data_IF_149550843100
#
_entry.id   IF_149550843100
#
_cell.length_a   1.000
_cell.length_b   1.000
_cell.length_c   1.000
_cell.angle_alpha   90.00
_cell.angle_beta   90.00
_cell.angle_gamma   90.00
#
_symmetry.space_group_name_H-M   'P 1'
#
loop_
_entity.id
_entity.type
_entity.pdbx_description
1 polymer ?
#
# COMPACT_ATOMS: atom_id res chain seq x y z
N UNK A 1 -1.33 48.31 -19.87
CA UNK A 1 -1.06 46.67 -19.79
C UNK A 1 -2.10 46.21 -18.03
N UNK A 2 -1.45 46.82 -17.11
CA UNK A 2 -1.40 46.30 -16.11
C UNK A 2 -2.73 46.48 -15.40
N UNK A 3 -3.61 47.46 -16.55
CA UNK A 3 -5.22 47.59 -15.67
C UNK A 3 -6.43 46.61 -16.41
N UNK A 4 -5.74 46.02 -17.45
CA UNK A 4 -6.33 44.95 -18.03
C UNK A 4 -5.99 43.47 -17.50
N UNK A 5 -4.77 43.42 -16.38
CA UNK A 5 -4.41 42.49 -15.37
C UNK A 5 -5.39 43.12 -14.34
N UNK A 6 -5.49 43.55 -13.60
CA UNK A 6 -6.13 43.71 -12.31
C UNK A 6 -7.54 43.96 -12.50
N UNK A 7 -8.31 43.65 -13.77
CA UNK A 7 -9.30 43.37 -13.85
C UNK A 7 -9.59 42.07 -14.32
N UNK A 8 -8.55 41.25 -15.13
CA UNK A 8 -8.86 40.42 -14.56
C UNK A 8 -8.85 39.34 -13.62
N UNK A 9 -8.15 39.95 -12.89
CA UNK A 9 -7.97 39.42 -11.49
C UNK A 9 -8.76 39.27 -10.54
N UNK A 10 -9.69 40.54 -10.27
CA UNK A 10 -11.14 41.06 -10.12
C UNK A 10 -12.31 40.12 -10.36
N UNK A 11 -11.93 39.75 -11.90
CA UNK A 11 -13.18 38.65 -12.64
C UNK A 11 -12.65 37.66 -12.01
N UNK A 12 -11.67 37.21 -11.55
CA UNK A 12 -11.11 35.30 -11.55
C UNK A 12 -11.32 35.64 -9.80
N UNK A 13 -11.18 36.11 -8.85
CA UNK A 13 -11.55 36.42 -7.39
C UNK A 13 -13.23 35.81 -7.29
N UNK A 14 -14.10 36.77 -8.11
CA UNK A 14 -14.75 37.02 -8.07
C UNK A 14 -15.77 35.70 -8.29
N UNK A 15 -15.34 35.32 -9.79
CA UNK A 15 -15.67 33.76 -9.77
C UNK A 15 -15.50 32.66 -9.01
N UNK A 16 -14.33 32.91 -8.17
CA UNK A 16 -13.56 31.69 -7.10
C UNK A 16 -14.46 31.86 -6.12
N UNK A 17 -15.41 33.04 -5.68
CA UNK A 17 -16.23 32.98 -4.32
C UNK A 17 -17.59 32.88 -4.47
N UNK A 18 -18.10 33.07 -5.70
CA UNK A 18 -19.23 32.35 -6.43
C UNK A 18 -19.25 31.26 -6.53
N UNK A 19 -18.45 30.21 -6.51
CA UNK A 19 -17.76 28.74 -6.68
C UNK A 19 -18.01 28.18 -5.55
N UNK A 20 -17.46 29.32 -4.06
CA UNK A 20 -16.55 28.62 -2.99
C UNK A 20 -18.24 28.93 -2.22
N UNK A 21 -18.96 29.57 -2.97
CA UNK A 21 -20.88 29.86 -2.01
C UNK A 21 -21.60 28.76 -2.27
N UNK A 22 -20.97 28.18 -3.31
CA UNK A 22 -21.94 26.96 -3.92
C UNK A 22 -21.56 25.61 -2.96
N UNK A 23 -22.31 25.37 -1.98
CA UNK A 23 -21.81 23.77 -0.76
C UNK A 23 -22.15 23.12 -1.61
N UNK A 24 -22.94 22.42 -2.96
CA UNK A 24 -22.34 20.94 -3.38
C UNK A 24 -21.62 20.95 -3.88
N UNK A 25 -20.61 22.49 -5.03
CA UNK A 25 -19.25 21.98 -5.39
C UNK A 25 -18.39 21.77 -4.05
N UNK A 26 -18.78 22.56 -3.35
CA UNK A 26 -17.54 22.49 -2.19
C UNK A 26 -17.13 20.69 -1.18
N UNK A 27 -18.83 20.10 -1.27
CA UNK A 27 -19.02 19.06 -0.85
C UNK A 27 -18.26 17.87 -1.71
N UNK A 28 -18.37 18.08 -2.72
CA UNK A 28 -17.75 17.49 -3.99
C UNK A 28 -16.18 17.52 -4.22
N UNK A 29 -15.93 18.98 -3.86
CA UNK A 29 -14.18 18.92 -4.19
C UNK A 29 -13.51 18.13 -2.45
N UNK A 30 -14.77 18.48 -1.58
CA UNK A 30 -13.67 17.51 -0.22
C UNK A 30 -14.01 16.43 -0.52
N UNK A 31 -15.14 15.66 -0.52
CA UNK A 31 -15.44 14.16 -1.42
C UNK A 31 -14.28 13.64 -2.39
N UNK A 32 -14.07 13.95 -3.07
CA UNK A 32 -12.98 14.41 -3.98
C UNK A 32 -11.42 14.13 -3.28
N UNK A 33 -11.43 15.17 -2.86
CA UNK A 33 -10.00 15.09 -1.64
C UNK A 33 -9.63 14.06 -1.15
N UNK A 34 -10.63 13.54 0.47
CA UNK A 34 -10.83 12.26 1.01
C UNK A 34 -10.44 11.04 0.12
N UNK A 35 -11.56 10.66 -1.08
CA UNK A 35 -10.41 9.80 -1.89
C UNK A 35 -9.25 9.90 -2.57
N UNK A 36 -8.65 10.79 -2.79
CA UNK A 36 -7.65 11.20 -3.73
C UNK A 36 -6.86 10.97 -2.61
N UNK A 37 -7.05 11.24 -1.20
CA UNK A 37 -5.55 10.74 0.10
C UNK A 37 -5.88 9.12 -0.03
N UNK A 38 -6.56 8.38 -0.17
CA UNK A 38 -6.61 6.89 -0.17
C UNK A 38 -6.32 6.93 -1.40
N UNK A 39 -6.41 6.95 -2.27
CA UNK A 39 -5.71 6.62 -4.10
C UNK A 39 -4.46 6.99 -3.84
N UNK A 40 -4.03 8.11 -3.62
CA UNK A 40 -2.55 8.39 -3.94
C UNK A 40 -1.51 7.40 -2.67
N UNK A 41 -2.05 7.71 -1.07
CA UNK A 41 -1.40 7.05 -0.28
C UNK A 41 -0.91 5.40 -0.99
N UNK A 42 -2.70 4.80 -1.39
CA UNK A 42 -2.53 3.30 -1.85
C UNK A 42 -1.74 3.22 -3.02
N UNK A 43 -1.90 4.12 -4.11
CA UNK A 43 -0.73 3.33 -5.43
C UNK A 43 0.20 3.89 -5.20
N UNK A 44 0.72 4.57 -3.88
CA UNK A 44 2.43 4.92 -3.11
C UNK A 44 2.53 3.43 -2.86
N UNK A 45 2.19 3.09 -1.62
CA UNK A 45 2.41 2.15 -0.84
C UNK A 45 1.77 0.47 -0.66
N UNK A 46 0.50 0.78 -1.49
CA UNK A 46 0.30 -0.43 -2.12
C UNK A 46 0.37 -1.72 -2.25
N UNK A 47 1.81 -1.76 -3.14
CA UNK A 47 2.79 -2.65 -3.55
C UNK A 47 3.39 -3.46 -2.05
N UNK A 48 3.66 -1.90 -1.36
CA UNK A 48 4.67 -2.51 -0.01
C UNK A 48 3.63 -3.33 1.04
N UNK A 49 2.72 -3.15 1.14
CA UNK A 49 1.29 -3.73 1.57
C UNK A 49 1.49 -4.86 1.31
N UNK A 50 1.32 -5.71 -0.37
CA UNK A 50 0.95 -6.77 -0.64
C UNK A 50 2.43 -7.55 -0.67
N UNK A 51 3.50 -6.58 -0.08
CA UNK A 51 4.97 -7.53 -0.41
C UNK A 51 5.36 -7.17 1.19
N UNK A 52 4.81 -6.63 2.19
CA UNK A 52 4.81 -7.78 3.69
C UNK A 52 4.04 -8.96 3.59
N UNK A 53 2.33 -8.08 3.48
CA UNK A 53 1.42 -9.16 3.68
C UNK A 53 1.93 -10.85 3.42
N UNK A 54 2.19 -10.43 2.19
CA UNK A 54 2.72 -12.10 1.13
C UNK A 54 3.48 -12.51 1.22
N UNK A 55 4.35 -12.04 1.76
CA UNK A 55 5.86 -11.87 1.99
C UNK A 55 6.86 -11.96 0.45
N UNK A 56 6.17 -11.68 -0.42
CA UNK A 56 6.65 -11.20 -1.59
C UNK A 56 7.78 -11.16 -2.15
N UNK A 57 8.69 -10.78 -3.22
CA UNK A 57 9.18 -9.60 -3.38
C UNK A 57 8.54 -8.39 -4.40
N UNK A 58 9.48 -7.22 -4.08
CA UNK A 58 9.21 -6.05 -4.61
C UNK A 58 8.88 -5.85 -5.97
N UNK A 59 9.01 -6.60 -7.17
CA UNK A 59 8.54 -6.75 -8.52
C UNK A 59 7.18 -7.97 -8.37
N UNK A 60 7.38 -8.88 -8.03
CA UNK A 60 5.86 -9.97 -7.28
C UNK A 60 4.82 -8.53 -7.09
N UNK A 61 5.13 -8.13 -5.88
CA UNK A 61 4.26 -7.11 -4.95
C UNK A 61 3.65 -6.84 -6.13
N UNK A 62 4.48 -5.53 -6.93
CA UNK A 62 4.37 -4.27 -7.57
C UNK A 62 3.23 -4.73 -8.57
N UNK A 63 3.88 -6.42 -9.80
CA UNK A 63 2.69 -6.65 -10.58
C UNK A 63 1.74 -6.93 -9.80
N UNK A 64 1.59 -7.66 -9.04
CA UNK A 64 0.13 -7.88 -8.27
C UNK A 64 -1.07 -6.39 -8.11
N UNK A 65 -0.06 -5.93 -7.48
CA UNK A 65 -1.08 -4.63 -7.71
C UNK A 65 -1.30 -3.97 -8.41
N UNK A 66 -0.64 -3.97 -9.57
CA UNK A 66 -1.11 -3.45 -10.74
C UNK A 66 -2.15 -4.10 -11.54
N UNK A 67 -2.16 -5.86 -11.59
CA UNK A 67 -3.06 -6.71 -12.06
C UNK A 67 -4.55 -6.20 -11.20
N UNK A 68 -4.25 -6.07 -10.35
CA UNK A 68 -5.59 -5.76 -9.02
C UNK A 68 -6.14 -4.08 -9.62
N UNK A 69 -5.19 -3.28 -9.57
CA UNK A 69 -5.65 -1.70 -9.52
C UNK A 69 -6.07 -1.61 -11.11
N UNK A 70 -5.62 -1.74 -12.06
CA UNK A 70 -5.90 -1.74 -13.74
C UNK A 70 -7.12 -2.08 -14.07
N UNK A 71 -7.56 -3.36 -13.71
CA UNK A 71 -9.31 -3.74 -14.59
C UNK A 71 -10.23 -3.57 -13.09
N UNK A 72 -9.81 -3.15 -11.82
CA UNK A 72 -10.85 -2.22 -11.08
C UNK A 72 -10.77 -0.66 -11.35
N UNK A 73 -9.82 -0.22 -10.99
CA UNK A 73 -9.96 1.35 -11.71
C UNK A 73 -10.47 1.20 -13.29
N UNK A 74 -9.71 1.27 -14.40
CA UNK A 74 -10.60 1.29 -15.23
C UNK A 74 -12.10 0.58 -15.73
N UNK A 75 -12.37 -0.41 -15.19
CA UNK A 75 -13.68 -0.99 -15.01
C UNK A 75 -14.66 -0.47 -14.08
N UNK A 76 -13.94 0.11 -13.40
CA UNK A 76 -14.83 1.28 -11.93
C UNK A 76 -15.19 2.30 -12.53
N UNK A 77 -14.29 3.11 -13.47
CA UNK A 77 -14.69 4.07 -14.33
C UNK A 77 -15.47 4.37 -15.03
N UNK A 78 -15.39 3.14 -16.01
CA UNK A 78 -15.82 2.96 -17.24
C UNK A 78 -17.54 2.75 -16.66
N UNK A 79 -17.69 1.74 -15.67
CA UNK A 79 -19.04 0.88 -15.07
C UNK A 79 -19.56 2.38 -14.27
N UNK A 80 -18.95 3.66 -14.13
CA UNK A 80 -19.57 4.74 -13.31
C UNK A 80 -20.31 5.83 -14.13
N UNK A 81 -19.55 6.05 -15.23
CA UNK A 81 -19.93 6.74 -16.37
C UNK A 81 -21.04 5.88 -16.99
N UNK A 82 -21.00 4.64 -17.31
CA UNK A 82 -22.24 4.06 -18.17
C UNK A 82 -23.36 3.47 -17.40
N UNK A 83 -23.08 3.63 -15.84
CA UNK A 83 -24.21 3.46 -14.56
C UNK A 83 -25.02 4.70 -14.99
N UNK A 84 -24.25 6.46 -15.16
CA UNK A 84 -25.19 7.43 -15.02
C UNK A 84 -25.59 7.89 -16.36
N UNK A 85 -25.28 7.39 -17.39
CA UNK A 85 -25.80 7.59 -18.57
C UNK A 85 -26.86 6.58 -19.09
N UNK A 86 -27.08 5.32 -18.63
CA UNK A 86 -27.42 4.09 -18.84
C UNK A 86 -29.03 4.30 -17.96
N UNK A 87 -29.07 4.88 -16.43
CA UNK A 87 -30.19 5.24 -15.68
C UNK A 87 -30.86 6.45 -16.05
N UNK A 88 -30.08 7.29 -16.83
CA UNK A 88 -29.93 8.89 -17.17
C UNK A 88 -30.47 9.61 -15.74
N UNK A 89 -29.44 9.27 -14.87
CA UNK A 89 -29.42 9.78 -13.43
C UNK A 89 -29.14 11.40 -13.30
N UNK A 90 -30.66 11.93 -12.62
CA UNK A 90 -30.78 13.32 -11.93
C UNK A 90 -30.02 13.45 -11.13
N UNK A 91 -28.70 14.74 -10.61
CA UNK A 91 -27.96 15.04 -10.06
C UNK A 91 -28.18 14.81 -8.77
N UNK A 92 -29.24 14.45 -8.16
CA UNK A 92 -30.06 13.92 -6.63
C UNK A 92 -29.41 12.40 -7.03
N UNK A 93 -29.98 11.96 -8.01
CA UNK A 93 -29.33 10.18 -8.29
C UNK A 93 -28.08 9.92 -8.74
N UNK A 94 -27.03 11.04 -9.00
CA UNK A 94 -25.97 10.55 -8.98
C UNK A 94 -25.25 10.90 -7.47
N UNK A 95 -25.41 11.72 -6.89
CA UNK A 95 -24.98 11.96 -5.42
C UNK A 95 -25.31 10.99 -4.54
N UNK A 96 -26.87 10.13 -4.41
CA UNK A 96 -26.76 8.43 -4.47
C UNK A 96 -25.88 7.67 -4.68
N UNK A 97 -25.86 7.86 -5.51
CA UNK A 97 -25.09 6.27 -6.61
C UNK A 97 -23.43 6.94 -5.90
N UNK A 98 -23.05 8.13 -5.47
CA UNK A 98 -21.38 7.84 -5.02
C UNK A 98 -21.53 7.65 -3.76
N UNK A 99 -22.52 8.16 -2.77
CA UNK A 99 -23.12 7.52 -1.39
C UNK A 99 -22.83 6.22 -1.16
N UNK A 100 -23.98 5.26 -2.32
CA UNK A 100 -23.51 3.99 -2.08
C UNK A 100 -22.59 3.59 -2.25
N UNK A 101 -21.82 3.74 -3.45
CA UNK A 101 -20.25 3.30 -3.77
C UNK A 101 -18.90 3.71 -2.24
N UNK A 102 -19.02 4.71 -1.68
CA UNK A 102 -18.27 5.12 -0.63
C UNK A 102 -18.55 4.13 0.18
N UNK A 103 -20.33 4.22 0.84
CA UNK A 103 -20.54 2.85 1.41
C UNK A 103 -19.96 1.78 1.67
N UNK A 104 -20.25 0.93 0.32
CA UNK A 104 -19.92 -0.57 -0.63
C UNK A 104 -18.67 -0.70 -0.01
N UNK A 105 -17.48 0.70 -0.36
CA UNK A 105 -16.27 0.50 -0.18
C UNK A 105 -15.56 0.76 1.15
N UNK A 106 -16.60 1.63 2.24
CA UNK A 106 -16.09 1.27 3.76
C UNK A 106 -16.39 0.13 4.27
N UNK A 107 -17.80 -0.24 3.95
CA UNK A 107 -17.97 -2.13 4.36
C UNK A 107 -16.81 -2.88 3.78
N UNK A 108 -16.27 -2.63 2.72
CA UNK A 108 -15.15 -3.34 2.48
C UNK A 108 -13.84 -3.42 2.98
N UNK A 109 -13.80 -2.31 3.07
CA UNK A 109 -12.49 -1.78 4.02
C UNK A 109 -12.04 -2.67 5.38
N UNK A 110 -13.11 -2.85 6.36
CA UNK A 110 -13.13 -3.79 6.89
C UNK A 110 -12.52 -5.13 7.21
N UNK A 111 -12.10 -5.43 5.68
CA UNK A 111 -11.35 -7.36 5.11
C UNK A 111 -9.81 -6.43 6.08
N UNK A 112 -9.03 -5.43 6.05
CA UNK A 112 -7.97 -4.91 6.96
C UNK A 112 -7.73 -5.27 7.94
N UNK A 113 -9.20 -6.16 9.03
CA UNK A 113 -8.89 -6.36 9.89
C UNK A 113 -8.06 -7.83 10.32
N UNK A 114 -8.48 -8.51 9.07
CA UNK A 114 -7.70 -9.70 8.76
C UNK A 114 -6.79 -9.34 7.96
N UNK A 115 -5.53 -9.56 8.68
CA UNK A 115 -3.55 -10.04 8.23
C UNK A 115 -3.67 -11.56 8.32
N UNK A 116 -2.33 -11.20 7.34
CA UNK A 116 -1.42 -12.70 7.29
C UNK A 116 -0.29 -12.37 8.16
N UNK A 117 0.21 -13.91 9.19
CA UNK A 117 1.04 -13.61 10.04
C UNK A 117 2.08 -13.21 10.01
N UNK A 118 3.22 -12.34 10.31
CA UNK A 118 4.73 -12.34 10.09
C UNK A 118 4.98 -13.74 9.45
N UNK A 119 6.30 -14.01 8.66
CA UNK A 119 7.08 -14.90 7.93
C UNK A 119 8.11 -14.70 8.98
N UNK A 120 8.46 -16.11 10.05
CA UNK A 120 9.25 -15.77 10.65
C UNK A 120 10.58 -16.01 10.06
N UNK A 121 11.12 -15.38 10.71
CA UNK A 121 12.97 -14.34 10.50
C UNK A 121 13.56 -14.56 11.96
N UNK A 122 14.67 -15.03 11.73
CA UNK A 122 15.79 -15.33 13.10
C UNK A 122 15.72 -14.11 13.31
N UNK A 123 16.17 -13.93 14.75
CA UNK A 123 16.43 -12.42 15.24
C UNK A 123 15.94 -11.62 15.00
N UNK A 124 14.68 -11.57 14.22
CA UNK A 124 13.91 -10.34 14.60
C UNK A 124 12.43 -10.55 14.98
N UNK A 125 11.84 -12.29 14.22
CA UNK A 125 10.54 -12.37 14.66
C UNK A 125 10.04 -13.42 15.52
N UNK A 126 11.43 -14.59 15.38
CA UNK A 126 11.85 -15.27 16.59
C UNK A 126 13.39 -15.38 16.90
N UNK A 127 13.56 -16.01 17.62
CA UNK A 127 14.60 -16.67 18.34
C UNK A 127 15.50 -17.60 17.15
N UNK A 128 16.80 -17.79 16.96
CA UNK A 128 17.18 -18.60 16.09
C UNK A 128 16.93 -20.15 17.04
N UNK A 129 16.27 -20.20 18.16
CA UNK A 129 16.37 -21.48 18.75
C UNK A 129 14.98 -21.72 18.75
N UNK A 130 14.00 -21.49 17.95
CA UNK A 130 12.75 -21.39 17.62
C UNK A 130 11.91 -20.63 18.80
N UNK A 131 11.87 -20.18 20.01
CA UNK A 131 11.37 -19.64 21.07
C UNK A 131 10.71 -18.29 20.56
N UNK A 132 9.31 -17.43 20.75
CA UNK A 132 9.21 -16.43 20.80
C UNK A 132 10.21 -15.19 21.48
N UNK A 133 10.25 -14.14 20.09
CA UNK A 133 11.21 -12.89 21.27
C UNK A 133 9.99 -12.22 21.74
N UNK A 134 11.14 -12.39 23.24
CA UNK A 134 9.86 -10.99 24.32
C UNK A 134 10.53 -9.86 23.94
N UNK A 135 9.98 -8.95 23.58
CA UNK A 135 9.89 -8.01 23.42
C UNK A 135 11.27 -6.91 22.62
N UNK A 136 11.53 -6.45 21.26
CA UNK A 136 11.88 -5.47 20.90
C UNK A 136 13.39 -5.59 21.03
N UNK A 137 14.09 -6.63 21.48
CA UNK A 137 15.43 -7.30 21.34
C UNK A 137 15.75 -7.84 19.49
N UNK A 138 16.03 -7.12 19.11
CA UNK A 138 16.75 -7.62 17.33
C UNK A 138 17.85 -7.76 17.99
N UNK A 139 18.09 -9.50 17.86
CA UNK A 139 19.25 -9.55 18.05
C UNK A 139 19.82 -10.84 16.30
N UNK A 140 20.53 -10.48 15.85
CA UNK A 140 20.75 -10.81 14.39
C UNK A 140 21.97 -12.11 14.80
N UNK A 141 22.20 -12.04 16.27
CA UNK A 141 23.64 -13.33 16.45
C UNK A 141 23.44 -13.85 16.95
N UNK A 142 23.97 -15.19 16.96
CA UNK A 142 23.64 -16.05 17.59
C UNK A 142 25.21 -17.69 17.65
N UNK A 143 25.05 -18.30 18.65
CA UNK A 143 26.11 -19.34 18.56
C UNK A 143 26.36 -19.75 17.03
N UNK A 144 24.92 -19.96 15.79
CA UNK A 144 25.58 -21.28 14.91
C UNK A 144 26.42 -19.83 13.95
N UNK A 145 26.31 -18.10 14.31
CA UNK A 145 26.89 -17.59 13.12
C UNK A 145 27.76 -16.39 13.77
N UNK A 146 28.26 -16.91 14.86
CA UNK A 146 29.21 -16.17 15.85
C UNK A 146 30.60 -16.10 15.14
N UNK A 147 31.08 -17.37 14.65
CA UNK A 147 32.35 -17.41 14.04
C UNK A 147 32.41 -16.51 12.52
N UNK A 148 31.42 -16.39 11.61
CA UNK A 148 31.01 -15.68 10.36
C UNK A 148 31.51 -14.26 10.11
N UNK A 149 31.62 -13.55 11.22
CA UNK A 149 31.78 -11.88 11.15
C UNK A 149 31.20 -11.32 10.33
N UNK A 150 29.84 -11.40 10.60
CA UNK A 150 28.73 -11.23 9.46
C UNK A 150 28.31 -9.38 9.52
N UNK A 151 28.36 -8.64 8.73
CA UNK A 151 27.98 -7.19 8.37
C UNK A 151 26.73 -7.04 8.40
N UNK A 152 26.49 -5.87 9.35
CA UNK A 152 25.10 -5.89 9.27
C UNK A 152 24.46 -4.72 8.56
N UNK A 153 25.53 -4.16 7.41
CA UNK A 153 25.17 -3.14 6.67
C UNK A 153 24.41 -4.06 5.57
N UNK A 154 24.73 -5.57 4.92
CA UNK A 154 24.38 -5.96 4.45
C UNK A 154 23.05 -7.13 4.00
N UNK A 155 22.06 -6.71 4.00
CA UNK A 155 20.53 -6.94 4.09
C UNK A 155 20.44 -7.79 2.66
N UNK A 156 20.43 -9.32 2.62
CA UNK A 156 20.35 -10.26 1.76
C UNK A 156 19.30 -11.69 1.78
N UNK A 157 18.28 -11.30 1.96
CA UNK A 157 17.03 -12.50 2.83
C UNK A 157 17.42 -13.50 2.11
N UNK A 158 17.29 -14.72 2.58
CA UNK A 158 17.26 -16.13 2.06
C UNK A 158 16.29 -17.26 3.20
N UNK A 159 15.82 -17.57 2.03
CA UNK A 159 14.95 -18.87 3.22
C UNK A 159 15.19 -19.95 3.13
N UNK A 160 16.02 -20.85 4.50
CA UNK A 160 16.23 -21.78 4.71
C UNK A 160 15.10 -23.15 4.36
N UNK A 161 15.46 -24.07 4.20
CA UNK A 161 14.75 -25.11 4.60
C UNK A 161 13.80 -25.78 5.91
N UNK A 162 14.16 -25.15 6.97
CA UNK A 162 13.51 -25.09 7.89
C UNK A 162 12.14 -23.97 7.92
N UNK A 163 11.88 -23.21 6.55
CA UNK A 163 10.58 -21.92 6.48
C UNK A 163 10.98 -20.71 7.15
N UNK A 164 12.03 -20.52 7.79
CA UNK A 164 12.96 -19.43 8.38
C UNK A 164 13.85 -18.59 7.27
N UNK A 165 13.30 -17.25 7.50
CA UNK A 165 14.00 -16.13 6.73
C UNK A 165 15.23 -16.06 7.84
N UNK A 166 16.23 -16.01 7.12
CA UNK A 166 17.61 -15.05 7.70
C UNK A 166 18.50 -13.59 6.99
N UNK A 167 18.13 -12.55 7.53
CA UNK A 167 19.26 -11.31 7.15
C UNK A 167 20.01 -11.61 6.33
N UNK A 168 20.45 -12.35 6.23
CA UNK A 168 22.14 -12.53 5.25
C UNK A 168 22.55 -14.15 4.76
N UNK A 169 22.67 -14.92 4.02
CA UNK A 169 23.48 -16.04 3.94
C UNK A 169 24.52 -16.44 5.15
N UNK A 170 25.19 -15.26 5.30
CA UNK A 170 26.25 -15.56 6.45
C UNK A 170 25.42 -15.07 7.94
N UNK A 171 24.34 -14.54 7.85
CA UNK A 171 23.50 -15.13 8.86
C UNK A 171 22.82 -15.92 9.72
N UNK A 172 22.52 -16.77 8.40
CA UNK A 172 22.23 -18.05 8.32
C UNK A 172 23.15 -19.07 8.70
N UNK A 173 24.65 -19.09 8.69
CA UNK A 173 26.07 -19.41 8.85
C UNK A 173 26.42 -20.56 7.75
N UNK A 174 26.10 -20.17 6.44
CA UNK A 174 26.58 -20.90 5.10
C UNK A 174 27.58 -20.80 4.78
N UNK A 175 28.33 -21.80 4.04
CA UNK A 175 29.65 -21.68 3.47
C UNK A 175 29.87 -21.96 2.26
N UNK A 176 29.01 -22.38 1.93
CA UNK A 176 28.87 -22.57 0.14
C UNK A 176 27.76 -22.23 -0.28
N UNK A 177 27.79 -21.57 -1.50
CA UNK A 177 26.80 -21.42 -2.61
C UNK A 177 27.09 -22.12 -4.26
N UNK A 178 25.86 -22.39 -4.28
CA UNK A 178 25.84 -23.08 -5.74
C UNK A 178 24.44 -22.17 -6.45
N UNK A 179 23.99 -22.43 -8.03
CA UNK A 179 23.52 -22.09 -8.38
C UNK A 179 22.45 -23.23 -8.54
N UNK A 180 20.79 -23.05 -8.97
CA UNK A 180 19.94 -23.79 -9.09
C UNK A 180 19.46 -24.06 -10.30
N UNK A 181 20.10 -24.76 -11.49
CA UNK A 181 20.20 -25.14 -12.85
C UNK A 181 17.88 -24.97 -13.31
N UNK A 182 17.34 -25.03 -12.31
CA UNK A 182 15.96 -24.73 -12.82
C UNK A 182 15.32 -23.03 -13.04
N UNK A 183 16.01 -22.65 -12.17
CA UNK A 183 15.55 -20.89 -11.44
C UNK A 183 16.41 -20.17 -11.55
N UNK A 184 17.79 -20.70 -11.82
CA UNK A 184 18.80 -19.52 -12.14
C UNK A 184 19.22 -19.23 -10.68
N UNK A 185 18.46 -19.21 -9.30
CA UNK A 185 18.75 -18.81 -8.16
C UNK A 185 19.63 -19.43 -7.18
N UNK A 186 20.57 -18.67 -6.49
CA UNK A 186 21.61 -18.70 -5.40
C UNK A 186 21.04 -20.04 -5.05
N UNK A 187 21.37 -20.95 -4.52
CA UNK A 187 21.21 -22.12 -3.07
C UNK A 187 22.52 -22.23 -2.32
N UNK A 188 22.07 -21.70 -1.39
CA UNK A 188 23.36 -21.41 -0.15
C UNK A 188 23.74 -23.11 0.76
N UNK A 189 24.89 -23.90 0.93
CA UNK A 189 24.93 -24.62 1.38
C UNK A 189 25.37 -24.98 2.80
N UNK A 190 25.12 -25.67 3.65
CA UNK A 190 26.37 -26.06 4.80
C UNK A 190 25.99 -24.88 5.69
N UNK A 191 25.06 -24.73 5.93
CA UNK A 191 23.97 -23.33 6.92
C UNK A 191 24.14 -23.99 8.00
N UNK A 192 25.09 -23.63 9.40
CA UNK A 192 24.71 -24.26 10.45
C UNK A 192 23.56 -23.67 11.02
N UNK A 193 22.95 -22.57 10.73
CA UNK A 193 21.94 -21.72 11.74
C UNK A 193 20.58 -22.14 11.51
N UNK A 194 20.49 -23.77 10.48
CA UNK A 194 19.67 -24.24 9.54
C UNK A 194 19.57 -25.80 10.51
N UNK A 195 18.21 -25.85 11.33
CA UNK A 195 18.29 -27.36 11.56
C UNK A 195 18.02 -28.73 10.66
N UNK A 196 19.01 -29.37 10.76
CA UNK A 196 18.89 -30.46 9.44
C UNK A 196 18.02 -31.64 10.35
N UNK A 197 16.75 -31.64 9.63
CA UNK A 197 15.46 -32.15 10.08
C UNK A 197 15.65 -33.26 9.24
N UNK A 198 15.52 -34.98 9.84
CA UNK A 198 15.63 -35.63 8.81
C UNK A 198 14.51 -35.78 7.22
N UNK A 199 13.58 -34.81 7.28
CA UNK A 199 12.83 -34.52 6.26
C UNK A 199 12.79 -33.37 5.45
N UNK A 200 14.32 -32.63 6.26
CA UNK A 200 14.07 -31.41 5.29
C UNK A 200 15.46 -31.49 4.70
N UNK A 201 16.18 -32.19 4.46
CA UNK A 201 17.49 -32.68 4.30
C UNK A 201 18.40 -31.59 4.63
N UNK A 202 20.18 -31.81 4.16
CA UNK A 202 21.23 -31.02 4.69
C UNK A 202 20.00 -29.45 4.79
N UNK A 203 20.98 -28.70 5.98
CA UNK A 203 20.40 -27.16 5.95
C UNK A 203 21.34 -26.37 4.51
N UNK A 204 20.46 -26.12 4.20
CA UNK A 204 20.49 -25.15 2.65
C UNK A 204 19.38 -23.77 3.05
N UNK A 205 20.07 -22.84 2.31
CA UNK A 205 18.98 -21.63 1.87
C UNK A 205 18.84 -21.52 0.41
N UNK A 206 17.72 -21.00 0.09
CA UNK A 206 17.73 -20.22 -1.41
C UNK A 206 17.70 -18.83 -1.43
N UNK A 207 18.78 -17.96 -2.31
CA UNK A 207 17.94 -16.39 -2.38
C UNK A 207 16.79 -16.21 -2.22
N UNK A 208 16.14 -15.24 -1.53
CA UNK A 208 15.24 -14.38 -1.42
C UNK A 208 14.31 -14.45 -0.49
N UNK A 209 13.14 -14.02 -0.01
CA UNK A 209 12.39 -14.59 0.85
C UNK A 209 11.21 -15.62 0.61
N UNK A 210 10.82 -16.28 2.22
CA UNK A 210 9.89 -17.47 1.95
C UNK A 210 8.98 -17.17 1.51
N UNK A 211 7.69 -18.17 0.94
CA UNK A 211 6.60 -18.18 0.53
C UNK A 211 5.64 -18.13 1.51
N UNK A 212 4.86 -17.15 1.83
CA UNK A 212 4.31 -16.82 3.11
C UNK A 212 2.71 -18.16 2.71
N UNK A 213 2.50 -19.30 3.88
CA UNK A 213 1.39 -19.82 3.96
C UNK A 213 0.14 -18.91 4.23
N UNK A 214 -0.20 -17.92 3.33
CA UNK A 214 -1.15 -17.35 4.15
C UNK A 214 -2.59 -17.30 3.29
N UNK A 215 -3.54 -18.68 4.01
CA UNK A 215 -4.10 -18.82 3.66
C UNK A 215 -5.62 -17.55 2.68
N UNK A 216 -5.69 -16.34 3.59
CA UNK A 216 -6.21 -15.36 3.49
C UNK A 216 -5.77 -14.42 2.57
N UNK A 217 -4.83 -15.14 1.67
CA UNK A 217 -4.34 -14.52 0.29
C UNK A 217 -5.75 -13.53 -0.26
N UNK A 218 -6.34 -14.67 -0.88
CA UNK A 218 -7.09 -14.61 -1.74
C UNK A 218 -8.30 -13.92 -1.49
N UNK A 219 -8.55 -13.72 -0.60
CA UNK A 219 -9.44 -13.05 0.01
C UNK A 219 -9.47 -11.51 0.39
N UNK A 220 -8.06 -11.31 0.80
CA UNK A 220 -7.72 -10.10 1.52
C UNK A 220 -7.40 -9.36 -0.67
N UNK A 221 -7.24 -9.96 -1.49
CA UNK A 221 -7.06 -9.60 -2.29
C UNK A 221 -8.48 -9.09 -3.55
N UNK A 222 -9.32 -9.96 -2.93
CA UNK A 222 -10.82 -10.09 -3.65
C UNK A 222 -11.55 -8.54 -3.14
N UNK A 223 -11.26 -8.21 -1.56
CA UNK A 223 -11.82 -7.37 -1.04
C UNK A 223 -11.23 -6.42 -1.38
N UNK A 224 -9.36 -6.11 -1.83
CA UNK A 224 -8.94 -4.84 -2.16
C UNK A 224 -9.28 -4.52 -3.51
N UNK A 225 -9.76 -5.35 -4.27
CA UNK A 225 -10.28 -5.12 -5.60
C UNK A 225 -11.62 -4.39 -5.49
N UNK A 226 -13.04 -5.08 -4.82
CA UNK A 226 -13.47 -4.13 -4.30
C UNK A 226 -13.82 -3.05 -3.93
N UNK A 227 -12.72 -2.67 -2.77
CA UNK A 227 -12.49 -1.30 -2.60
C UNK A 227 -12.25 -0.29 -3.57
N UNK A 228 -11.41 -0.56 -4.19
CA UNK A 228 -11.09 0.07 -5.59
C UNK A 228 -11.79 -0.01 -6.42
N UNK A 229 -12.36 -0.91 -6.92
CA UNK A 229 -13.61 -0.91 -7.83
C UNK A 229 -14.64 0.15 -7.55
N UNK A 230 -14.96 0.10 -6.54
CA UNK A 230 -16.23 0.87 -6.05
C UNK A 230 -15.74 2.40 -5.72
N UNK A 231 -14.37 2.69 -5.32
CA UNK A 231 -13.41 3.74 -5.53
C UNK A 231 -13.65 4.63 -6.98
N UNK A 232 -13.31 3.72 -7.50
CA UNK A 232 -13.20 4.22 -8.78
C UNK A 232 -14.29 4.26 -9.99
N UNK A 233 -15.42 3.52 -9.11
CA UNK A 233 -17.25 3.57 -9.89
C UNK A 233 -17.38 5.35 -9.71
N UNK A 234 -17.22 5.87 -8.41
CA UNK A 234 -17.71 7.08 -7.90
C UNK A 234 -17.38 8.24 -9.03
N UNK A 235 -16.18 7.98 -9.47
CA UNK A 235 -14.87 9.31 -9.89
C UNK A 235 -16.07 9.67 -11.03
N UNK A 236 -16.10 9.03 -12.39
CA UNK A 236 -16.97 9.51 -13.17
C UNK A 236 -18.45 10.48 -12.90
N UNK A 237 -19.19 9.57 -11.97
CA UNK A 237 -20.71 10.46 -11.22
C UNK A 237 -20.17 11.24 -10.42
N UNK A 238 -19.48 11.51 -9.72
CA UNK A 238 -18.57 13.04 -9.06
C UNK A 238 -18.09 13.98 -9.99
N UNK A 239 -17.37 13.61 -10.78
CA UNK A 239 -17.12 14.83 -12.22
C UNK A 239 -18.73 14.96 -12.88
N UNK A 240 -19.07 14.00 -12.63
CA UNK A 240 -20.44 14.86 -13.72
C UNK A 240 -21.70 15.42 -12.75
N UNK A 241 -21.69 15.14 -11.62
CA UNK A 241 -22.11 15.97 -10.48
C UNK A 241 -21.94 17.41 -10.62
N UNK A 242 -20.25 17.43 -10.62
CA UNK A 242 -19.35 18.70 -9.92
C UNK A 242 -19.51 19.79 -11.71
N UNK A 243 -19.83 19.15 -13.07
CA UNK A 243 -20.13 19.55 -14.22
C UNK A 243 -21.74 20.33 -14.47
N UNK A 244 -22.70 19.31 -13.83
CA UNK A 244 -24.01 19.66 -13.49
C UNK A 244 -24.82 20.49 -12.68
N UNK A 245 -23.07 21.30 -11.58
CA UNK A 245 -24.01 22.26 -10.69
C UNK A 245 -23.31 22.99 -10.74
N UNK A 246 -22.37 23.73 -11.55
CA UNK A 246 -21.70 25.04 -11.80
C UNK A 246 -22.36 25.11 -13.17
N UNK A 247 -22.15 26.69 -13.40
CA UNK A 247 -22.62 27.12 -14.83
C UNK A 247 -22.00 26.86 -15.99
N UNK A 248 -22.64 26.82 -17.35
CA UNK A 248 -21.62 26.39 -18.57
C UNK A 248 -20.64 26.74 -19.01
N UNK A 249 -20.48 28.75 -18.56
CA UNK A 249 -19.35 29.29 -18.27
C UNK A 249 -18.25 29.37 -17.50
N UNK A 250 -18.30 28.51 -16.35
CA UNK A 250 -17.86 28.25 -15.19
C UNK A 250 -16.78 27.15 -15.15
N UNK A 251 -17.17 26.15 -15.96
CA UNK A 251 -17.16 24.41 -15.59
C UNK A 251 -15.54 24.40 -16.05
N UNK A 252 -14.93 24.85 -16.69
CA UNK A 252 -13.14 24.64 -16.92
C UNK A 252 -12.32 25.26 -15.63
N UNK A 253 -13.01 25.79 -14.94
CA UNK A 253 -12.35 27.42 -13.66
C UNK A 253 -12.70 26.10 -12.69
N UNK A 254 -14.20 25.88 -12.57
CA UNK A 254 -14.50 25.03 -11.37
C UNK A 254 -13.36 23.47 -11.16
N UNK A 255 -13.51 22.61 -12.41
CA UNK A 255 -12.67 21.59 -12.46
C UNK A 255 -11.30 22.14 -12.19
N UNK A 256 -10.57 23.27 -12.43
CA UNK A 256 -9.34 23.81 -12.29
C UNK A 256 -9.22 23.55 -10.25
N UNK A 257 -10.00 24.56 -10.24
CA UNK A 257 -10.24 24.78 -8.76
C UNK A 257 -10.46 23.48 -7.85
N UNK A 258 -11.16 22.45 -8.33
CA UNK A 258 -11.76 21.39 -7.57
C UNK A 258 -10.23 20.51 -7.96
N UNK A 259 -9.09 20.21 -9.07
CA UNK A 259 -8.56 19.39 -8.70
C UNK A 259 -7.32 20.25 -7.80
N UNK A 260 -7.32 21.75 -7.88
CA UNK A 260 -6.24 22.28 -6.40
C UNK A 260 -6.38 21.74 -5.08
N UNK A 261 -7.75 21.72 -5.47
CA UNK A 261 -7.82 21.64 -3.61
C UNK A 261 -7.81 19.88 -3.52
N UNK A 262 -8.19 19.02 -4.58
CA UNK A 262 -7.82 17.37 -4.54
C UNK A 262 -6.46 17.13 -4.54
N UNK A 263 -5.62 18.07 -4.79
CA UNK A 263 -4.21 17.46 -5.09
C UNK A 263 -3.46 18.28 -3.70
N UNK A 264 -4.13 19.42 -3.31
CA UNK A 264 -3.67 19.93 -1.67
C UNK A 264 -3.75 19.97 -0.63
N UNK A 265 -4.98 19.26 -0.70
CA UNK A 265 -5.89 18.08 0.61
C UNK A 265 -5.80 17.01 0.97
N UNK A 266 -5.68 16.19 -0.56
CA UNK A 266 -5.57 14.95 -0.95
C UNK A 266 -4.27 14.25 -1.31
N UNK A 267 -4.01 14.69 -2.53
CA UNK A 267 -3.13 14.08 -3.21
C UNK A 267 -1.26 14.14 -2.80
N UNK A 268 -1.34 15.17 -1.85
CA UNK A 268 -0.07 15.59 -1.22
C UNK A 268 0.11 15.20 0.36
N UNK A 269 -1.07 14.72 1.59
CA UNK A 269 -1.35 14.69 2.45
C UNK A 269 -1.09 13.09 2.28
N UNK A 270 -1.94 12.25 1.17
CA UNK A 270 -2.03 10.78 1.51
C UNK A 270 -0.58 10.20 1.56
N UNK A 271 -0.24 10.43 0.51
CA UNK A 271 1.56 9.30 0.89
C UNK A 271 2.43 9.78 1.90
N UNK A 272 2.26 10.99 2.44
CA UNK A 272 3.15 11.45 3.85
C UNK A 272 2.04 10.83 4.96
N UNK A 273 0.53 10.69 4.84
CA UNK A 273 0.18 9.61 6.38
C UNK A 273 0.22 8.41 5.88
N UNK A 274 0.20 7.68 4.71
CA UNK A 274 0.51 6.14 4.49
C UNK A 274 2.06 5.72 5.12
N UNK A 275 3.30 6.37 4.20
CA UNK A 275 4.50 6.72 4.60
C UNK A 275 4.81 6.27 6.26
N UNK A 276 4.16 7.25 6.88
CA UNK A 276 4.35 7.31 7.94
C UNK A 276 3.55 6.08 9.01
N UNK A 277 2.47 5.70 8.52
CA UNK A 277 1.84 4.46 9.01
C UNK A 277 2.21 3.91 8.53
N UNK A 278 3.07 3.28 7.40
CA UNK A 278 4.50 2.03 7.22
C UNK A 278 5.33 1.95 8.28
N UNK A 279 6.30 3.16 8.33
CA UNK A 279 7.10 3.61 8.86
C UNK A 279 6.94 2.98 10.91
N UNK A 280 5.95 3.90 11.33
CA UNK A 280 5.36 3.12 12.06
C UNK A 280 5.47 1.55 12.55
N UNK A 281 5.09 0.68 11.34
CA UNK A 281 4.94 -0.38 11.43
C UNK A 281 6.22 -1.23 11.46
N UNK A 282 7.20 -0.79 11.55
CA UNK A 282 8.73 -1.01 10.93
C UNK A 282 8.90 -2.10 11.84
N UNK A 283 9.84 -3.39 12.25
CA UNK A 283 10.14 -4.41 12.58
C UNK A 283 11.99 -3.73 12.53
N UNK A 284 12.19 -3.88 11.22
CA UNK A 284 13.82 -3.76 11.18
C UNK A 284 14.25 -2.60 9.85
N UNK A 285 15.00 -1.73 10.20
CA UNK A 285 15.09 -0.93 10.20
C UNK A 285 16.71 -0.74 9.03
N UNK A 286 16.99 -0.63 8.15
CA UNK A 286 18.36 -0.30 7.53
C UNK A 286 18.84 0.82 8.09
N UNK A 287 20.16 0.75 8.30
CA UNK A 287 21.18 1.29 8.90
C UNK A 287 21.81 1.89 7.42
N UNK A 288 22.61 2.39 7.74
CA UNK A 288 23.75 3.53 6.38
C UNK A 288 24.29 4.48 7.28
N UNK A 289 25.31 4.26 7.70
CA UNK A 289 26.19 4.89 8.04
C UNK A 289 26.34 5.69 9.75
N UNK A 290 25.05 5.17 10.63
CA UNK A 290 24.23 6.36 11.15
C UNK A 290 23.46 6.54 11.05
N UNK A 291 22.84 6.56 9.37
CA UNK A 291 21.23 6.94 9.20
C UNK A 291 20.25 6.40 9.16
N UNK A 292 18.88 6.32 9.87
CA UNK A 292 18.08 5.29 9.47
C UNK A 292 17.20 5.48 7.71
N UNK A 293 17.55 4.31 7.30
CA UNK A 293 17.16 4.34 5.83
C UNK A 293 15.85 3.57 5.77
N UNK A 294 15.65 2.63 4.42
CA UNK A 294 14.51 1.98 4.62
C UNK A 294 13.66 0.66 5.68
N UNK A 295 12.53 0.88 5.60
CA UNK A 295 12.71 -0.64 6.38
C UNK A 295 12.28 -1.81 5.83
N UNK A 296 13.18 -2.98 6.28
CA UNK A 296 13.55 -3.71 5.29
C UNK A 296 12.45 -5.33 5.98
N UNK A 297 11.57 -5.14 7.19
CA UNK A 297 10.54 -5.92 8.08
C UNK A 297 9.69 -5.37 8.47
N UNK A 298 8.25 -5.41 8.22
CA UNK A 298 7.34 -4.83 8.61
C UNK A 298 6.54 -5.65 9.66
N UNK A 299 5.91 -5.51 10.59
CA UNK A 299 4.78 -6.16 11.56
C UNK A 299 3.51 -5.72 10.43
N UNK A 300 2.97 -7.33 10.36
CA UNK A 300 1.56 -7.39 8.89
C UNK A 300 0.16 -6.57 9.93
N UNK A 301 0.37 -7.28 11.30
CA UNK A 301 -0.65 -6.97 12.24
C UNK A 301 -1.13 -5.70 12.62
N UNK A 302 -0.14 -4.57 12.77
CA UNK A 302 0.45 -3.23 12.97
C UNK A 302 0.02 -2.44 11.52
N UNK A 303 0.66 -2.97 10.37
CA UNK A 303 0.25 -2.27 8.99
C UNK A 303 -1.12 -2.43 8.26
N UNK A 304 -1.60 -3.63 8.47
CA UNK A 304 -3.14 -3.68 8.54
C UNK A 304 -3.90 -3.07 9.35
N UNK A 305 -3.93 -3.01 10.16
CA UNK A 305 -4.41 -1.94 11.24
C UNK A 305 -4.47 -0.93 11.16
N UNK A 306 -3.12 -0.13 10.73
CA UNK A 306 -2.95 1.26 10.73
C UNK A 306 -3.72 1.19 9.03
N UNK A 307 -3.80 0.59 8.24
CA UNK A 307 -4.44 0.68 6.87
C UNK A 307 -6.11 0.74 6.64
N UNK A 308 -6.56 -0.26 7.70
CA UNK A 308 -7.92 -0.10 8.31
C UNK A 308 -8.26 1.42 8.81
N UNK A 309 -7.72 2.13 9.83
CA UNK A 309 -8.04 3.27 10.69
C UNK A 309 -8.08 4.37 9.74
N UNK A 310 -6.96 4.40 8.84
CA UNK A 310 -6.77 5.71 7.28
C UNK A 310 -7.69 5.32 6.74
N UNK A 311 -7.74 3.73 6.17
CA UNK A 311 -9.23 3.75 5.56
C UNK A 311 -10.88 4.81 5.92
N UNK A 312 -10.87 4.17 7.64
CA UNK A 312 -11.65 4.40 8.01
C UNK A 312 -12.08 6.07 7.91
N UNK A 313 -10.65 6.84 8.37
CA UNK A 313 -10.71 8.09 8.57
C UNK A 313 -10.55 9.18 7.30
N UNK A 314 -9.79 8.03 5.99
CA UNK A 314 -10.49 8.72 4.89
C UNK A 314 -11.19 8.33 3.94
N UNK A 315 -12.48 7.79 4.46
CA UNK A 315 -13.54 7.02 3.49
C UNK A 315 -14.53 7.76 3.84
N UNK A 316 -14.90 8.84 4.46
CA UNK A 316 -16.12 9.52 4.80
C UNK A 316 -17.19 10.20 4.23
#
# INVERSE_FOLDING_TARGET
MPQRFNSSISVLSRSVLLLLKNPTFIFLCLAGATEATLIAGMSTFGPKFLESQFSLSASEAATLFGYLVVPAGGGGTFLGGFLVNKFKLRCSGIIKLCLLCTVSSLLAIFIFFIHCPNMPMAGVTQMYNGSTLPGSQLNLTAVCNAECGCLQETYSPVCGSDDVMYYSPCHAGCRKVSENLRNGKKVYRECSCIEKTLLHGPGEAEAGKCTSPCAKRTLLLFFMFVVILFTFLSSIPALTATLRCVSDRQKSFALGIQWIVVRTLGGIPGPIAFGSMIDKSCLLWQDQCGEQGSCYVYQNSAMSRYTLVTGLVYKV
#
